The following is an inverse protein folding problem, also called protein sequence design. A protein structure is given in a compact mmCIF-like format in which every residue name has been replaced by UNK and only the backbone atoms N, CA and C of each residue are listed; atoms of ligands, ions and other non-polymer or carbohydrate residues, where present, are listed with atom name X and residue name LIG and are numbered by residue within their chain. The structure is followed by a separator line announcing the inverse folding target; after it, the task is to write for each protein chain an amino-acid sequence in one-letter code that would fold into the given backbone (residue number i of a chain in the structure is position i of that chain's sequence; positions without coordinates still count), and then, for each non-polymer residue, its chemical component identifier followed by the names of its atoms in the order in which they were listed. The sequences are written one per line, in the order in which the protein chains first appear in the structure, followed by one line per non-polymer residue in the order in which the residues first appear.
data_IF_117982856702
#
_entry.id   IF_117982856702
#
_cell.length_a   1.000
_cell.length_b   1.000
_cell.length_c   1.000
_cell.angle_alpha   90.00
_cell.angle_beta   90.00
_cell.angle_gamma   90.00
#
_symmetry.space_group_name_H-M   'P 1'
#
loop_
_entity.id
_entity.type
_entity.pdbx_description
1 polymer ?
#
# COMPACT_ATOMS: atom_id res chain seq x y z
N UNK A 1 -6.03 -54.93 4.18
CA UNK A 1 -6.04 -54.55 3.00
C UNK A 1 -5.94 -53.17 2.97
N UNK A 2 -5.47 -52.79 1.71
CA UNK A 2 -5.47 -51.54 2.34
C UNK A 2 -5.86 -50.28 0.90
N UNK A 3 -6.80 -49.27 1.39
CA UNK A 3 -7.41 -48.64 -0.22
C UNK A 3 -6.95 -47.09 1.31
N UNK A 4 -5.93 -46.69 0.96
CA UNK A 4 -5.63 -45.44 -0.28
C UNK A 4 -5.93 -44.11 0.08
N UNK A 5 -5.83 -43.15 1.07
CA UNK A 5 -5.92 -41.81 1.00
C UNK A 5 -4.98 -41.50 0.22
N UNK A 6 -4.83 -41.41 -1.46
CA UNK A 6 -4.17 -40.39 -2.08
C UNK A 6 -3.99 -39.14 -1.08
N UNK A 7 -3.00 -38.60 -0.61
CA UNK A 7 -2.51 -37.43 -0.14
C UNK A 7 -2.48 -36.66 -1.50
N UNK A 8 -3.06 -36.05 -2.00
CA UNK A 8 -2.64 -34.75 -3.26
C UNK A 8 -2.07 -34.05 -2.52
N UNK A 9 -0.56 -34.14 -1.85
CA UNK A 9 0.03 -32.94 -1.16
C UNK A 9 0.94 -32.56 -2.61
N UNK A 10 0.28 -31.20 -3.42
CA UNK A 10 0.74 -30.34 -4.37
C UNK A 10 0.29 -28.96 -3.95
N UNK A 11 0.56 -28.81 -2.82
CA UNK A 11 0.68 -27.12 -2.77
C UNK A 11 2.63 -26.87 -2.73
N UNK A 12 2.22 -26.14 -4.23
CA UNK A 12 3.94 -25.22 -4.62
C UNK A 12 3.97 -24.93 -3.05
N UNK A 13 5.29 -25.25 -2.25
CA UNK A 13 5.92 -24.20 -1.40
C UNK A 13 6.12 -23.00 -1.84
N UNK A 14 5.24 -21.92 -1.38
CA UNK A 14 6.08 -20.58 -1.59
C UNK A 14 6.91 -19.98 -1.10
N UNK A 15 7.86 -20.44 -1.39
CA UNK A 15 9.56 -20.36 -0.34
C UNK A 15 9.81 -18.86 -0.34
N UNK A 16 10.53 -18.64 0.76
CA UNK A 16 10.77 -17.22 0.48
C UNK A 16 11.90 -17.11 -0.03
N UNK A 17 11.56 -15.60 -0.84
CA UNK A 17 12.42 -14.95 -1.07
C UNK A 17 13.19 -14.15 -0.97
N UNK A 18 14.88 -14.01 -0.84
CA UNK A 18 15.46 -12.64 -0.65
C UNK A 18 16.32 -12.29 -1.92
N UNK A 19 17.02 -10.79 -1.36
CA UNK A 19 18.08 -10.66 -2.67
C UNK A 19 19.32 -10.98 -2.17
N UNK A 20 19.97 -11.11 -2.62
CA UNK A 20 21.50 -12.17 -2.37
C UNK A 20 22.16 -10.85 -1.71
N UNK A 21 21.97 -9.25 -1.70
CA UNK A 21 22.89 -8.69 -1.66
C UNK A 21 22.02 -8.23 0.14
N UNK A 22 21.07 -8.40 0.41
CA UNK A 22 20.43 -8.14 1.93
C UNK A 22 20.61 -9.01 2.27
N UNK A 23 21.41 -10.34 2.70
CA UNK A 23 21.58 -11.28 3.60
C UNK A 23 22.92 -11.49 4.34
N UNK A 24 23.87 -10.45 3.15
CA UNK A 24 25.07 -9.92 4.03
C UNK A 24 25.04 -8.42 4.62
N UNK A 25 23.76 -7.89 4.55
CA UNK A 25 23.72 -6.64 5.23
C UNK A 25 23.51 -6.50 6.73
N UNK A 26 23.07 -4.96 7.08
CA UNK A 26 22.57 -5.72 8.63
C UNK A 26 20.88 -5.76 8.93
N UNK A 27 20.75 -6.04 9.82
CA UNK A 27 19.10 -6.55 10.14
C UNK A 27 18.23 -5.84 9.28
N UNK A 28 18.00 -4.34 9.68
CA UNK A 28 17.45 -3.65 8.96
C UNK A 28 17.25 -4.10 7.60
N UNK A 29 18.57 -3.56 6.33
CA UNK A 29 18.27 -4.17 5.62
C UNK A 29 18.18 -5.87 5.12
N UNK A 30 17.95 -6.84 5.74
CA UNK A 30 17.22 -7.93 5.13
C UNK A 30 15.84 -7.88 5.55
N UNK A 31 15.46 -7.21 6.93
CA UNK A 31 13.73 -7.16 6.79
C UNK A 31 13.22 -6.27 5.68
N UNK A 32 13.97 -5.07 4.94
CA UNK A 32 13.56 -4.34 3.94
C UNK A 32 13.87 -4.82 2.36
N UNK A 33 14.81 -6.17 2.37
CA UNK A 33 14.60 -6.44 1.41
C UNK A 33 13.29 -7.89 1.58
N UNK A 34 12.73 -8.22 2.16
CA UNK A 34 11.69 -8.95 2.06
C UNK A 34 10.39 -7.50 1.96
N UNK A 35 10.17 -6.50 2.57
CA UNK A 35 9.53 -5.88 2.15
C UNK A 35 9.54 -5.69 0.70
N UNK A 36 10.40 -5.05 0.25
CA UNK A 36 10.69 -4.75 -1.08
C UNK A 36 10.55 -6.15 -2.03
N UNK A 37 10.62 -7.18 -1.53
CA UNK A 37 9.88 -8.17 -2.60
C UNK A 37 8.66 -9.01 -2.80
N UNK A 38 7.86 -8.66 -1.16
CA UNK A 38 6.62 -8.87 -0.65
C UNK A 38 5.55 -7.38 -1.55
N UNK A 39 6.16 -6.31 -1.63
CA UNK A 39 5.65 -5.33 -2.33
C UNK A 39 5.68 -5.17 -3.71
N UNK A 40 6.82 -5.88 -4.30
CA UNK A 40 6.83 -6.25 -5.91
C UNK A 40 5.73 -7.04 -5.93
N UNK A 41 5.79 -8.17 -5.35
CA UNK A 41 4.69 -9.13 -6.15
C UNK A 41 3.46 -8.74 -5.61
N UNK A 42 3.03 -7.86 -5.47
CA UNK A 42 1.67 -7.16 -4.51
C UNK A 42 1.25 -6.13 -5.92
N UNK A 43 2.20 -5.93 -6.55
CA UNK A 43 2.76 -4.70 -7.79
C UNK A 43 1.86 -5.38 -8.52
N UNK A 44 2.61 -6.79 -8.73
CA UNK A 44 2.29 -7.23 -9.85
C UNK A 44 1.25 -8.75 -9.59
N UNK A 45 0.20 -8.26 -8.48
CA UNK A 45 -1.15 -8.76 -8.38
C UNK A 45 -1.31 -9.93 -7.91
N UNK A 46 -0.31 -10.37 -7.30
CA UNK A 46 -0.10 -11.53 -6.78
C UNK A 46 -1.24 -11.40 -5.28
N UNK A 47 -2.25 -11.95 -4.94
CA UNK A 47 -3.06 -12.18 -3.70
C UNK A 47 -1.80 -13.17 -2.14
N UNK A 48 -2.51 -12.74 -1.19
CA UNK A 48 -1.92 -12.83 0.06
C UNK A 48 -1.65 -14.77 -0.20
N UNK A 49 -2.45 -15.25 -0.34
CA UNK A 49 -2.35 -16.80 -0.87
C UNK A 49 -1.41 -17.15 -1.79
N UNK A 50 -1.06 -16.54 -2.50
CA UNK A 50 0.35 -16.27 -3.37
C UNK A 50 1.59 -15.84 -3.12
N UNK A 51 1.59 -15.60 -2.21
CA UNK A 51 2.93 -15.32 -1.31
C UNK A 51 3.18 -16.15 -0.28
N UNK A 52 4.81 -16.64 0.08
CA UNK A 52 5.01 -16.61 0.78
C UNK A 52 4.59 -16.42 2.70
N UNK A 53 4.11 -17.65 2.86
CA UNK A 53 3.21 -17.30 4.48
C UNK A 53 4.48 -16.56 5.64
N UNK A 54 5.08 -17.10 5.87
CA UNK A 54 6.66 -16.42 6.38
C UNK A 54 7.18 -15.23 5.64
N UNK A 55 7.42 -15.02 4.57
CA UNK A 55 7.29 -13.60 4.20
C UNK A 55 6.07 -12.58 4.46
N UNK A 56 5.03 -13.02 4.28
CA UNK A 56 3.70 -11.97 5.13
C UNK A 56 3.80 -12.01 6.37
N UNK A 57 4.66 -13.05 7.12
CA UNK A 57 4.62 -12.59 9.18
C UNK A 57 5.73 -11.86 9.09
N UNK A 58 6.76 -11.97 8.27
CA UNK A 58 7.63 -10.98 8.47
C UNK A 58 7.39 -9.40 8.16
N UNK A 59 6.99 -9.54 6.41
CA UNK A 59 6.50 -7.90 6.14
C UNK A 59 5.17 -7.67 7.05
N UNK A 60 4.33 -7.83 8.17
CA UNK A 60 3.20 -7.46 8.78
C UNK A 60 3.57 -6.88 10.42
N UNK A 61 4.37 -7.97 10.49
CA UNK A 61 5.53 -7.42 12.03
C UNK A 61 6.17 -6.11 11.14
N UNK A 62 6.63 -6.25 10.80
CA UNK A 62 7.87 -4.77 9.98
C UNK A 62 6.78 -3.42 9.88
N UNK A 63 5.69 -4.05 9.11
CA UNK A 63 4.46 -2.67 9.60
C UNK A 63 4.07 -2.40 10.05
N UNK A 64 3.76 -3.45 11.46
CA UNK A 64 3.36 -2.99 12.84
C UNK A 64 4.22 -2.18 13.60
N UNK A 65 5.32 -2.83 13.22
CA UNK A 65 6.39 -1.58 14.24
C UNK A 65 6.65 0.07 13.61
N UNK A 66 6.79 0.27 11.99
CA UNK A 66 6.88 1.30 11.34
C UNK A 66 5.65 2.03 12.32
N UNK A 67 4.88 0.96 11.86
CA UNK A 67 3.40 1.95 12.41
C UNK A 67 3.64 3.09 13.63
N UNK A 68 3.49 1.78 14.52
CA UNK A 68 4.22 2.10 15.99
C UNK A 68 5.13 3.26 15.91
N UNK A 69 6.27 2.96 15.02
CA UNK A 69 7.53 4.24 15.61
C UNK A 69 6.47 5.51 14.83
N UNK A 70 5.71 5.45 14.07
CA UNK A 70 5.38 6.74 13.32
C UNK A 70 4.03 7.44 14.24
N UNK A 71 3.05 6.51 15.03
CA UNK A 71 2.54 7.42 15.35
C UNK A 71 1.63 6.16 16.29
N UNK A 72 2.79 5.51 17.37
CA UNK A 72 1.82 4.50 18.26
C UNK A 72 1.15 3.38 17.76
N UNK A 73 -0.14 2.42 18.74
CA UNK A 73 -1.19 2.13 17.95
C UNK A 73 -2.24 2.38 17.02
N UNK A 74 -2.82 4.00 17.94
CA UNK A 74 -3.37 4.56 16.83
C UNK A 74 -3.17 4.75 15.25
N UNK A 75 -1.98 4.95 15.09
CA UNK A 75 -1.39 5.15 13.67
C UNK A 75 -1.71 3.64 13.18
N UNK A 76 -1.29 2.57 13.38
CA UNK A 76 -1.72 0.93 13.15
C UNK A 76 -3.00 0.53 12.99
N UNK A 77 -3.98 1.05 13.77
CA UNK A 77 -5.44 0.92 13.69
C UNK A 77 -5.97 1.74 12.59
N UNK A 78 -5.13 2.96 12.64
CA UNK A 78 -5.63 3.94 11.17
C UNK A 78 -5.44 2.98 9.72
N UNK A 79 -4.03 2.62 9.77
CA UNK A 79 -3.67 2.06 8.18
C UNK A 79 -3.43 0.90 8.13
N UNK A 80 -4.21 0.08 9.32
CA UNK A 80 -4.21 -1.78 9.01
C UNK A 80 -5.61 -1.81 8.39
N UNK A 81 -5.46 -1.84 7.25
CA UNK A 81 -6.71 -2.36 6.02
C UNK A 81 -7.17 -3.86 6.53
N UNK A 82 -8.21 -3.90 7.07
CA UNK A 82 -8.72 -5.60 7.34
C UNK A 82 -8.08 -6.24 9.02
N UNK A 83 -7.43 -5.01 9.61
CA UNK A 83 -6.86 -5.21 10.96
C UNK A 83 -7.11 -7.05 11.46
N UNK A 84 -8.31 -7.58 11.37
CA UNK A 84 -8.48 -8.82 12.01
C UNK A 84 -7.74 -10.11 11.08
N UNK A 85 -7.35 -10.01 9.97
CA UNK A 85 -6.38 -10.61 8.92
C UNK A 85 -5.09 -10.25 9.46
N UNK A 86 -4.59 -9.06 9.56
CA UNK A 86 -3.49 -8.38 9.44
C UNK A 86 -2.61 -9.19 10.98
N UNK A 87 -3.75 -8.83 12.30
CA UNK A 87 -3.58 -9.14 13.51
C UNK A 87 -3.18 -10.65 13.70
N UNK A 88 -3.65 -11.24 12.74
CA UNK A 88 -3.00 -13.14 12.83
C UNK A 88 -2.00 -13.26 12.31
N UNK A 89 -1.42 -12.92 11.41
CA UNK A 89 -0.13 -12.55 10.85
C UNK A 89 0.85 -12.05 12.01
N UNK A 90 0.79 -11.12 12.69
CA UNK A 90 1.51 -10.16 13.24
C UNK A 90 1.35 -11.03 14.82
N UNK A 91 0.52 -11.76 15.01
CA UNK A 91 0.94 -12.83 15.91
C UNK A 91 1.58 -13.81 15.55
N UNK A 92 1.49 -14.81 14.91
CA UNK A 92 1.83 -15.64 13.91
C UNK A 92 3.92 -15.23 14.05
N UNK A 93 3.55 -13.88 13.46
CA UNK A 93 5.16 -13.43 12.88
C UNK A 93 5.83 -13.39 14.14
N UNK A 94 5.38 -12.70 15.46
CA UNK A 94 5.78 -12.23 16.41
C UNK A 94 6.31 -13.84 17.70
N UNK A 95 5.13 -14.45 17.12
CA UNK A 95 5.35 -15.83 18.08
C UNK A 95 6.61 -16.31 17.06
N UNK A 96 6.87 -16.88 15.86
CA UNK A 96 7.69 -17.56 15.09
C UNK A 96 9.21 -16.75 15.42
N UNK A 97 9.05 -15.59 15.43
CA UNK A 97 10.48 -15.24 15.84
C UNK A 97 11.06 -15.49 16.83
N UNK A 98 10.19 -15.76 17.59
CA UNK A 98 10.82 -15.25 19.36
C UNK A 98 10.65 -14.09 20.35
N UNK A 99 9.73 -13.21 19.39
CA UNK A 99 9.22 -11.96 20.22
C UNK A 99 8.40 -11.54 21.35
N UNK A 100 8.73 -12.29 22.46
CA UNK A 100 7.75 -12.98 23.33
C UNK A 100 7.23 -11.92 24.00
N UNK A 101 7.73 -10.49 24.57
CA UNK A 101 7.47 -9.51 25.17
C UNK A 101 6.17 -8.71 24.15
N UNK A 102 7.06 -8.57 22.74
CA UNK A 102 6.18 -8.12 22.03
C UNK A 102 5.23 -8.88 21.65
N UNK A 103 4.83 -10.20 21.57
CA UNK A 103 3.76 -10.91 21.12
C UNK A 103 2.66 -10.62 22.24
N UNK A 104 3.38 -10.36 23.81
CA UNK A 104 2.24 -10.53 25.19
C UNK A 104 1.62 -8.96 24.92
N UNK A 105 2.13 -7.74 24.44
CA UNK A 105 1.92 -6.27 24.63
C UNK A 105 1.31 -6.32 23.71
N UNK A 106 1.56 -6.60 22.50
CA UNK A 106 0.57 -6.39 21.08
C UNK A 106 -1.02 -7.35 21.44
N UNK A 107 -1.24 -8.23 22.08
CA UNK A 107 -2.25 -9.25 22.52
C UNK A 107 -3.07 -8.04 23.92
N UNK A 108 -2.31 -7.86 24.65
CA UNK A 108 -2.99 -6.65 25.23
C UNK A 108 -3.32 -5.25 24.87
N UNK A 109 -2.80 -4.49 23.86
CA UNK A 109 -2.94 -3.60 23.45
C UNK A 109 -4.32 -3.65 22.36
N UNK A 110 -4.60 -4.58 21.46
CA UNK A 110 -5.75 -5.14 20.67
C UNK A 110 -6.63 -5.25 21.42
N UNK A 111 -6.40 -6.45 22.68
CA UNK A 111 -7.50 -6.65 23.75
C UNK A 111 -8.07 -5.17 24.52
N UNK A 112 -7.48 -4.32 24.74
CA UNK A 112 -7.50 -3.04 25.17
C UNK A 112 -8.42 -2.01 24.46
N UNK A 113 -7.93 -1.86 22.81
CA UNK A 113 -8.45 -1.34 22.07
C UNK A 113 -10.24 -1.74 21.97
N UNK A 114 -9.75 -3.08 21.54
CA UNK A 114 -11.03 -3.93 21.02
C UNK A 114 -12.44 -3.48 22.38
N UNK A 115 -11.94 -3.51 23.49
CA UNK A 115 -12.97 -3.23 25.21
C UNK A 115 -13.43 -1.89 25.04
N UNK A 116 -12.80 -0.71 24.03
CA UNK A 116 -13.06 0.52 24.49
C UNK A 116 -14.58 0.87 23.54
N UNK A 117 -15.24 2.17 24.05
CA UNK A 117 -16.43 2.72 23.47
C UNK A 117 -15.84 3.17 22.61
N UNK A 118 -17.13 3.41 21.72
CA UNK A 118 -17.08 4.15 20.17
C UNK A 118 -16.33 5.81 21.07
N UNK A 119 -16.92 6.32 21.73
CA UNK A 119 -16.47 7.66 22.25
C UNK A 119 -14.68 7.89 22.69
N UNK A 120 -14.62 6.43 23.59
CA UNK A 120 -13.38 6.39 23.53
C UNK A 120 -11.96 6.03 22.97
N UNK A 121 -12.61 5.36 21.82
CA UNK A 121 -12.04 5.07 21.10
C UNK A 121 -11.77 5.90 19.68
N UNK A 122 -12.41 7.18 19.63
CA UNK A 122 -12.59 8.30 18.77
C UNK A 122 -11.69 9.26 19.68
N UNK A 123 -11.75 9.34 20.89
CA UNK A 123 -10.75 10.24 21.60
C UNK A 123 -9.12 9.50 21.57
N UNK A 124 -8.86 7.91 21.35
CA UNK A 124 -7.73 7.94 21.27
C UNK A 124 -7.21 8.04 19.98
N UNK A 125 -7.84 7.67 19.29
CA UNK A 125 -7.63 8.15 17.89
C UNK A 125 -7.12 9.55 17.51
N UNK A 126 -8.02 10.12 17.93
CA UNK A 126 -7.81 11.90 17.80
C UNK A 126 -6.56 12.48 18.31
N UNK A 127 -6.10 11.58 19.31
CA UNK A 127 -4.88 12.06 19.98
C UNK A 127 -5.09 12.94 21.30
N UNK A 128 -6.29 12.98 21.64
CA UNK A 128 -6.93 14.41 22.54
C UNK A 128 -7.11 14.00 23.83
N UNK A 129 -6.06 13.11 24.15
CA UNK A 129 -5.65 12.51 25.76
C UNK A 129 -4.47 13.52 25.71
N UNK A 130 -4.02 14.66 24.71
CA UNK A 130 -2.98 15.30 24.54
C UNK A 130 -4.06 16.83 25.02
N UNK A 131 -5.07 17.06 24.32
CA UNK A 131 -5.90 17.93 24.49
C UNK A 131 -6.42 18.45 25.82
N UNK A 132 -7.42 17.05 26.14
CA UNK A 132 -7.70 16.96 27.51
C UNK A 132 -6.83 17.57 28.96
N UNK A 133 -5.84 17.87 29.11
CA UNK A 133 -5.07 18.57 29.67
C UNK A 133 -5.06 19.97 29.60
N UNK A 134 -5.29 20.43 28.27
CA UNK A 134 -5.55 21.76 28.31
C UNK A 134 -6.93 22.71 28.53
N UNK A 135 -7.60 21.26 28.37
CA UNK A 135 -9.38 22.18 28.39
C UNK A 135 -9.56 21.35 29.70
N UNK A 136 -9.24 20.77 31.00
CA UNK A 136 -9.56 21.04 32.07
C UNK A 136 -10.54 19.21 31.90
N UNK A 137 -10.72 18.71 31.12
CA UNK A 137 -11.05 17.63 31.20
C UNK A 137 -10.81 16.49 31.33
N UNK A 138 -11.42 15.77 32.35
CA UNK A 138 -10.50 14.11 32.62
C UNK A 138 -10.27 12.88 31.72
N UNK A 139 -9.27 13.00 31.26
CA UNK A 139 -8.92 11.97 30.25
C UNK A 139 -9.66 10.74 31.01
N UNK A 140 -10.47 9.61 29.92
CA UNK A 140 -10.55 8.24 30.23
C UNK A 140 -9.80 7.09 30.76
N UNK A 141 -10.29 6.83 31.79
CA UNK A 141 -9.04 5.48 32.43
C UNK A 141 -9.05 4.72 31.08
N UNK A 142 -9.36 4.67 30.64
CA UNK A 142 -9.57 3.44 29.40
C UNK A 142 -8.65 4.30 27.84
N UNK A 143 -8.42 5.20 27.75
CA UNK A 143 -8.18 6.73 27.15
C UNK A 143 -6.13 6.36 27.87
N UNK A 144 -6.27 6.65 28.88
CA UNK A 144 -5.75 6.58 29.26
C UNK A 144 -4.07 5.88 29.77
N UNK A 145 -5.34 4.14 29.49
CA UNK A 145 -4.51 2.93 29.64
C UNK A 145 -4.09 2.41 28.13
N UNK A 146 -4.77 3.04 27.41
CA UNK A 146 -3.81 3.10 25.86
C UNK A 146 -2.33 3.44 25.97
N UNK A 147 -2.66 4.86 26.37
CA UNK A 147 -1.09 5.91 26.19
C UNK A 147 -0.14 4.72 26.61
N UNK A 148 0.08 3.71 28.04
CA UNK A 148 0.56 3.66 29.03
C UNK A 148 1.14 2.78 28.07
N UNK A 149 0.42 1.61 27.11
CA UNK A 149 0.56 0.29 26.30
C UNK A 149 1.60 0.65 24.81
N UNK A 150 0.72 2.39 25.07
CA UNK A 150 2.39 2.55 23.97
C UNK A 150 3.45 3.23 24.51
N UNK A 151 3.56 3.80 25.77
CA UNK A 151 4.57 4.04 25.98
C UNK A 151 5.56 2.58 26.33
N UNK A 152 4.54 1.73 27.05
CA UNK A 152 5.68 0.75 27.41
C UNK A 152 6.28 0.03 26.16
N UNK A 153 5.72 -0.01 24.77
CA UNK A 153 6.29 -0.49 23.47
C UNK A 153 7.59 0.10 23.35
N UNK A 154 7.82 1.55 23.19
CA UNK A 154 8.72 1.93 23.02
C UNK A 154 9.68 1.69 24.11
N UNK A 155 9.32 1.34 25.12
CA UNK A 155 10.42 0.68 26.47
C UNK A 155 10.65 -0.38 26.30
N UNK A 156 9.95 -1.12 25.53
CA UNK A 156 10.09 -2.44 25.42
C UNK A 156 11.17 -3.07 24.08
N UNK A 157 11.51 -2.04 23.07
CA UNK A 157 12.26 -2.17 22.27
C UNK A 157 13.82 -1.60 22.24
N UNK A 158 14.13 -1.21 23.64
CA UNK A 158 15.26 -0.98 24.11
C UNK A 158 15.89 -2.30 25.09
N UNK A 159 14.86 -3.18 25.19
CA UNK A 159 15.72 -4.79 25.60
C UNK A 159 15.00 -6.11 24.56
N UNK A 160 13.92 -5.85 23.68
CA UNK A 160 13.37 -6.71 22.80
C UNK A 160 13.62 -6.17 21.22
N UNK A 161 15.13 -6.58 20.71
CA UNK A 161 14.61 -5.63 19.03
C UNK A 161 14.14 -6.53 18.05
N UNK A 162 12.88 -6.63 17.75
CA UNK A 162 12.06 -6.92 16.88
C UNK A 162 12.83 -7.25 15.44
N UNK A 163 13.31 -5.88 14.64
CA UNK A 163 14.30 -6.29 13.69
C UNK A 163 14.99 -7.40 13.68
N UNK A 164 15.97 -7.20 14.98
CA UNK A 164 17.44 -8.48 14.53
C UNK A 164 16.16 -10.01 14.45
N UNK A 165 15.61 -9.41 15.56
CA UNK A 165 14.88 -10.84 15.19
C UNK A 165 14.13 -11.12 14.38
N UNK A 166 13.27 -10.46 13.89
CA UNK A 166 12.78 -10.82 12.15
C UNK A 166 13.78 -11.49 11.20
N UNK A 167 14.94 -10.54 10.94
CA UNK A 167 16.58 -10.60 10.28
C UNK A 167 16.99 -12.08 10.62
N UNK A 168 16.62 -12.41 12.00
CA UNK A 168 17.48 -13.65 12.58
C UNK A 168 16.54 -15.09 11.90
N UNK A 169 15.34 -14.28 11.89
CA UNK A 169 14.73 -15.31 11.77
C UNK A 169 14.66 -15.85 9.76
N UNK A 170 14.54 -14.38 9.46
CA UNK A 170 14.83 -14.14 7.74
C UNK A 170 15.58 -15.37 7.21
N UNK A 171 17.16 -15.20 8.24
CA UNK A 171 18.08 -16.05 7.13
C UNK A 171 17.87 -16.97 8.22
N UNK A 172 16.97 -17.61 8.92
CA UNK A 172 17.04 -19.24 9.52
C UNK A 172 16.23 -20.19 8.72
N UNK A 173 15.63 -19.31 7.64
CA UNK A 173 14.31 -20.39 6.97
C UNK A 173 14.83 -21.90 5.90
N UNK A 174 14.58 -22.92 6.30
CA UNK A 174 14.65 -24.14 5.42
C UNK A 174 14.76 -23.92 3.76
N UNK A 175 13.72 -23.01 3.41
CA UNK A 175 13.48 -23.06 1.93
C UNK A 175 14.20 -21.70 1.50
N UNK A 176 15.14 -20.90 2.06
CA UNK A 176 15.23 -20.10 1.83
C UNK A 176 15.79 -19.95 0.27
N UNK A 177 14.90 -18.79 -0.79
CA UNK A 177 15.92 -18.35 -2.25
C UNK A 177 16.54 -17.61 -2.30
N UNK A 178 17.70 -17.46 -2.39
CA UNK A 178 18.32 -16.30 -2.37
C UNK A 178 18.63 -15.75 -4.23
N UNK A 179 18.24 -14.89 -4.78
CA UNK A 179 18.00 -14.15 -5.96
C UNK A 179 18.53 -12.87 -6.36
N UNK A 180 19.21 -12.94 -7.47
CA UNK A 180 19.63 -11.42 -7.87
C UNK A 180 18.51 -10.63 -8.68
N UNK A 181 18.50 -9.37 -8.79
CA UNK A 181 17.18 -8.57 -8.84
C UNK A 181 16.70 -9.00 -10.54
N UNK A 182 17.72 -9.55 -11.86
CA UNK A 182 17.39 -9.87 -12.88
C UNK A 182 16.42 -11.70 -12.49
N UNK A 183 17.44 -12.14 -11.43
CA UNK A 183 16.50 -13.67 -11.35
C UNK A 183 15.08 -13.78 -10.17
N UNK A 184 15.41 -12.36 -9.37
CA UNK A 184 13.87 -12.22 -8.76
C UNK A 184 12.58 -11.34 -9.69
N UNK A 185 13.05 -10.99 -10.57
CA UNK A 185 11.82 -10.28 -11.73
C UNK A 185 11.58 -11.67 -12.33
N UNK A 186 12.48 -12.28 -12.89
CA UNK A 186 12.42 -13.73 -13.56
C UNK A 186 11.12 -14.61 -12.94
N UNK A 187 11.45 -14.62 -11.80
CA UNK A 187 10.62 -15.65 -10.43
C UNK A 187 9.33 -14.99 -10.92
N UNK A 188 8.89 -13.59 -10.45
CA UNK A 188 7.83 -12.95 -10.14
C UNK A 188 7.09 -13.45 -11.50
N UNK A 189 7.84 -12.49 -12.53
CA UNK A 189 6.66 -12.66 -13.41
C UNK A 189 6.27 -14.59 -13.84
N UNK A 190 7.06 -15.42 -13.79
CA UNK A 190 7.07 -16.93 -13.71
C UNK A 190 5.29 -17.10 -12.60
N UNK A 191 5.47 -16.64 -11.84
CA UNK A 191 4.68 -16.56 -10.45
C UNK A 191 3.27 -16.26 -11.38
N UNK A 192 3.17 -14.62 -11.96
CA UNK A 192 2.15 -13.98 -12.36
C UNK A 192 1.87 -14.87 -13.59
N UNK A 193 2.39 -15.45 -14.33
CA UNK A 193 2.00 -16.24 -15.36
C UNK A 193 1.22 -17.74 -15.00
N UNK A 194 1.30 -17.92 -13.53
CA UNK A 194 0.54 -18.85 -13.32
C UNK A 194 -0.93 -18.52 -12.38
N UNK A 195 -1.07 -17.19 -12.33
CA UNK A 195 -2.10 -17.26 -11.77
C UNK A 195 -3.64 -17.56 -12.28
N UNK A 196 -4.58 -18.09 -12.36
CA UNK A 196 -5.56 -18.49 -12.93
C UNK A 196 -6.72 -17.19 -13.69
N UNK A 197 -6.58 -16.34 -12.84
CA UNK A 197 -7.56 -15.04 -12.99
C UNK A 197 -6.97 -13.97 -13.68
N UNK A 198 -5.45 -13.74 -13.73
CA UNK A 198 -5.04 -12.49 -13.86
C UNK A 198 -5.40 -11.32 -14.75
N UNK A 199 -6.14 -12.01 -15.70
CA UNK A 199 -6.78 -10.85 -16.88
C UNK A 199 -7.70 -10.01 -15.94
N UNK A 200 -8.66 -10.86 -15.07
CA UNK A 200 -9.70 -10.18 -14.29
C UNK A 200 -9.05 -9.51 -13.36
N UNK A 201 -8.21 -9.78 -12.69
CA UNK A 201 -7.53 -8.54 -11.46
C UNK A 201 -6.82 -7.80 -12.42
N UNK A 202 -5.76 -8.11 -13.41
CA UNK A 202 -5.87 -6.81 -14.48
C UNK A 202 -6.75 -5.22 -14.70
N UNK A 203 -7.95 -5.99 -15.09
CA UNK A 203 -9.03 -5.55 -15.85
C UNK A 203 -9.19 -4.51 -14.46
N UNK A 204 -9.63 -5.45 -12.90
CA UNK A 204 -10.02 -4.57 -11.98
C UNK A 204 -9.04 -3.51 -11.22
N UNK A 205 -7.72 -4.05 -10.93
CA UNK A 205 -7.00 -3.00 -11.20
C UNK A 205 -6.61 -1.89 -12.35
N UNK A 206 -7.08 -2.21 -13.19
CA UNK A 206 -7.26 -0.93 -14.46
C UNK A 206 -8.49 0.07 -14.06
N UNK A 207 -9.57 -0.44 -13.85
CA UNK A 207 -11.01 0.35 -13.19
C UNK A 207 -10.37 0.78 -11.64
N UNK A 208 -10.06 0.27 -10.81
CA UNK A 208 -10.01 1.04 -9.44
C UNK A 208 -8.54 2.13 -9.97
N UNK A 209 -7.68 1.94 -10.75
CA UNK A 209 -6.51 3.08 -11.03
C UNK A 209 -7.26 4.10 -12.45
N UNK A 210 -8.27 3.61 -12.58
CA UNK A 210 -9.37 4.92 -13.59
C UNK A 210 -10.19 5.78 -12.79
N UNK A 211 -11.01 4.99 -11.34
CA UNK A 211 -11.25 5.80 -10.34
C UNK A 211 -10.61 6.89 -9.58
N UNK A 212 -9.46 6.41 -8.92
CA UNK A 212 -8.36 6.91 -8.23
C UNK A 212 -7.38 8.27 -9.54
N UNK A 213 -7.70 7.86 -10.46
CA UNK A 213 -7.10 8.68 -11.38
C UNK A 213 -7.71 10.65 -11.19
N UNK A 214 -6.76 11.63 -11.18
CA UNK A 214 -7.02 12.66 -11.19
C UNK A 214 -8.15 13.42 -12.61
N UNK A 215 -9.07 13.87 -11.92
CA UNK A 215 -10.10 14.64 -13.26
C UNK A 215 -9.11 15.16 -14.57
N UNK A 216 -7.68 15.80 -14.74
CA UNK A 216 -7.41 16.14 -15.77
C UNK A 216 -7.05 14.80 -16.53
N UNK A 217 -6.54 13.93 -16.33
CA UNK A 217 -6.21 12.61 -16.34
C UNK A 217 -7.31 11.95 -17.27
N UNK A 218 -8.80 11.95 -16.73
CA UNK A 218 -9.86 11.32 -17.13
C UNK A 218 -10.22 12.04 -18.76
N UNK A 219 -10.24 13.36 -18.05
CA UNK A 219 -10.45 14.38 -19.65
C UNK A 219 -9.48 14.04 -20.70
N UNK A 220 -8.35 14.62 -20.43
CA UNK A 220 -6.90 13.97 -21.32
C UNK A 220 -7.56 12.86 -21.90
N UNK A 221 -7.70 11.26 -21.03
CA UNK A 221 -7.96 10.43 -21.88
C UNK A 221 -9.52 10.31 -22.90
N UNK A 222 -10.28 10.76 -22.66
CA UNK A 222 -11.39 11.17 -23.02
C UNK A 222 -11.46 12.28 -24.32
N UNK A 223 -10.45 12.92 -24.10
CA UNK A 223 -9.54 13.80 -25.23
C UNK A 223 -9.20 12.73 -26.23
N UNK A 224 -8.35 12.18 -26.09
CA UNK A 224 -7.80 10.91 -26.92
C UNK A 224 -8.89 10.18 -27.91
N UNK A 225 -9.54 9.33 -26.57
CA UNK A 225 -10.75 8.75 -27.74
C UNK A 225 -11.51 9.34 -28.55
N UNK A 226 -11.97 10.44 -27.77
CA UNK A 226 -12.47 11.21 -29.67
C UNK A 226 -11.43 11.61 -30.58
N UNK A 227 -10.70 12.18 -30.28
CA UNK A 227 -9.98 12.23 -31.61
C UNK A 227 -8.84 11.24 -32.30
N UNK A 228 -9.26 9.76 -31.47
CA UNK A 228 -9.08 8.01 -31.69
C UNK A 228 -7.46 8.21 -31.73
N UNK A 229 -6.82 8.53 -30.71
CA UNK A 229 -5.43 8.61 -30.51
C UNK A 229 -5.23 7.43 -28.64
N UNK A 230 -3.99 6.98 -29.09
CA UNK A 230 -3.66 6.55 -27.66
C UNK A 230 -2.61 7.15 -26.68
N UNK A 231 -3.54 7.62 -25.15
CA UNK A 231 -2.39 8.43 -24.47
C UNK A 231 -1.32 7.08 -24.10
N UNK A 232 -0.26 8.25 -24.29
CA UNK A 232 0.94 7.41 -23.72
C UNK A 232 1.73 7.76 -22.75
N UNK A 233 1.60 9.22 -22.15
CA UNK A 233 2.09 9.91 -20.82
C UNK A 233 1.84 11.04 -20.75
N UNK A 234 1.74 11.38 -19.69
CA UNK A 234 0.80 13.35 -19.19
C UNK A 234 2.50 13.40 -18.73
N UNK A 235 3.16 14.33 -19.03
CA UNK A 235 4.22 14.89 -18.95
C UNK A 235 4.41 16.32 -17.87
N UNK A 236 3.58 17.28 -17.94
CA UNK A 236 3.94 18.09 -16.98
C UNK A 236 2.31 18.87 -17.12
N UNK A 237 1.91 19.83 -16.22
CA UNK A 237 0.98 21.22 -15.99
C UNK A 237 1.54 22.19 -15.86
N UNK A 238 1.70 22.99 -17.00
CA UNK A 238 2.01 24.58 -17.12
C UNK A 238 1.18 25.47 -16.25
N UNK A 239 1.69 26.10 -15.32
CA UNK A 239 0.41 26.94 -14.91
C UNK A 239 0.43 28.87 -15.03
N UNK A 240 1.29 28.71 -16.14
CA UNK A 240 1.62 29.72 -16.99
C UNK A 240 1.40 29.85 -18.44
N UNK A 241 0.74 29.12 -18.89
CA UNK A 241 0.70 29.16 -20.45
C UNK A 241 -0.30 30.09 -20.75
N UNK A 242 0.08 30.67 -21.85
CA UNK A 242 -0.57 31.67 -22.46
C UNK A 242 -1.52 31.69 -23.88
N UNK A 243 -3.31 31.72 -23.22
CA UNK A 243 -3.87 31.13 -24.41
C UNK A 243 -4.97 32.29 -24.57
N UNK A 244 -4.61 32.64 -25.73
CA UNK A 244 -5.75 33.91 -25.93
C UNK A 244 -5.77 35.30 -25.30
N UNK A 245 -4.07 35.51 -24.35
CA UNK A 245 -4.05 36.20 -24.30
C UNK A 245 -3.91 36.47 -22.74
N UNK A 246 -4.16 35.50 -22.26
CA UNK A 246 -5.02 35.12 -20.89
C UNK A 246 -4.67 33.57 -20.43
N UNK A 247 -3.81 33.90 -19.13
CA UNK A 247 -3.21 32.88 -18.38
C UNK A 247 -3.96 32.06 -18.38
N UNK A 248 -3.60 30.70 -18.47
CA UNK A 248 -4.40 29.26 -18.11
C UNK A 248 -3.42 28.49 -18.09
N UNK A 249 -3.61 27.33 -16.71
CA UNK A 249 -2.99 26.25 -16.91
C UNK A 249 -3.43 24.79 -17.96
N UNK A 250 -2.64 24.78 -18.70
CA UNK A 250 -1.77 23.40 -19.62
C UNK A 250 -1.66 22.21 -19.37
N UNK A 251 -2.22 21.05 -19.31
CA UNK A 251 -1.54 19.62 -19.11
C UNK A 251 -0.75 19.57 -20.64
N UNK A 252 0.24 18.93 -20.74
CA UNK A 252 1.62 18.81 -21.93
C UNK A 252 1.29 17.16 -21.64
N UNK A 253 1.15 16.47 -23.29
CA UNK A 253 1.25 15.27 -23.02
C UNK A 253 1.19 15.12 -24.24
N UNK A 254 1.61 12.94 -24.27
CA UNK A 254 2.84 12.69 -25.23
C UNK A 254 0.94 11.14 -25.56
N UNK A 255 0.88 11.02 -27.31
CA UNK A 255 -0.23 9.72 -27.36
C UNK A 255 0.70 9.61 -28.78
N UNK A 256 -0.06 7.93 -29.32
CA UNK A 256 0.50 7.76 -30.80
C UNK A 256 0.80 8.46 -31.87
N UNK A 257 0.28 9.94 -32.24
CA UNK A 257 0.39 11.03 -33.30
C UNK A 257 0.93 12.15 -32.65
N UNK A 258 1.80 12.44 -31.28
CA UNK A 258 2.92 12.93 -31.20
C UNK A 258 2.74 13.83 -29.93
N UNK A 259 2.95 15.39 -29.73
CA UNK A 259 3.05 15.63 -28.77
C UNK A 259 1.29 16.56 -28.25
N UNK A 260 0.72 16.91 -27.61
CA UNK A 260 -0.25 17.59 -27.51
C UNK A 260 -0.55 18.68 -25.72
N UNK A 261 -1.70 19.52 -26.00
CA UNK A 261 -1.66 20.01 -24.93
C UNK A 261 -3.38 20.02 -24.47
N UNK A 262 -3.72 19.67 -23.35
CA UNK A 262 -5.03 19.96 -22.86
C UNK A 262 -5.18 21.31 -22.31
N UNK A 263 -5.99 21.94 -22.71
CA UNK A 263 -6.78 23.05 -22.13
C UNK A 263 -8.05 23.31 -21.01
N UNK A 264 -8.42 23.10 -20.28
CA UNK A 264 -9.78 23.52 -20.08
C UNK A 264 -10.17 24.90 -19.58
N UNK A 265 -11.46 25.23 -19.82
CA UNK A 265 -11.73 26.11 -19.39
C UNK A 265 -13.63 25.48 -18.37
N UNK A 266 -14.33 26.49 -18.19
CA UNK A 266 -15.31 26.23 -17.17
C UNK A 266 -16.67 25.45 -18.06
N UNK A 267 -16.73 25.66 -19.28
CA UNK A 267 -17.21 24.65 -20.12
C UNK A 267 -17.00 23.20 -20.86
N UNK A 268 -15.58 23.59 -21.14
CA UNK A 268 -15.31 22.85 -22.04
C UNK A 268 -13.60 22.11 -22.05
N UNK A 269 -13.34 21.36 -21.80
CA UNK A 269 -11.64 20.68 -22.30
C UNK A 269 -11.35 20.88 -23.91
N UNK A 270 -10.18 21.18 -24.37
CA UNK A 270 -9.77 21.11 -25.35
C UNK A 270 -8.39 20.38 -25.75
N UNK A 271 -8.80 19.61 -26.96
CA UNK A 271 -6.72 18.92 -27.02
C UNK A 271 -6.15 19.71 -27.96
N UNK A 272 -5.19 20.40 -28.47
CA UNK A 272 -4.92 21.36 -29.00
C UNK A 272 -2.80 20.85 -29.51
N UNK A 273 -2.98 21.35 -30.74
CA UNK A 273 -1.75 20.83 -31.16
C UNK A 273 -0.71 22.05 -30.96
N UNK A 274 0.57 21.78 -30.31
CA UNK A 274 1.74 22.76 -29.57
C UNK A 274 1.74 24.05 -30.70
N UNK A 275 2.23 23.34 -31.58
CA UNK A 275 3.07 24.69 -32.88
C UNK A 275 1.49 25.18 -33.56
N UNK A 276 0.94 24.56 -34.08
CA UNK A 276 -0.56 25.13 -35.35
C UNK A 276 -1.38 25.75 -34.07
N UNK A 277 -1.34 25.23 -33.08
CA UNK A 277 -2.48 25.99 -32.21
C UNK A 277 -3.71 25.38 -32.79
N UNK A 278 -4.41 24.38 -33.08
CA UNK A 278 -5.43 23.69 -33.76
C UNK A 278 -5.68 23.02 -33.00
N UNK A 279 -7.49 22.69 -32.14
CA UNK A 279 -7.83 22.06 -31.81
C UNK A 279 -7.96 20.57 -32.34
N UNK A 280 -7.50 19.74 -31.77
CA UNK A 280 -7.73 18.10 -32.17
C UNK A 280 -9.32 17.26 -32.22
N UNK A 281 -9.62 17.71 -30.72
CA UNK A 281 -10.47 17.30 -29.47
C UNK A 281 -11.51 18.48 -28.80
N UNK A 282 -12.60 18.32 -28.87
CA UNK A 282 -13.06 19.19 -27.47
C UNK A 282 -13.78 17.89 -26.79
N UNK A 283 -13.92 18.18 -25.59
CA UNK A 283 -14.76 17.87 -24.57
C UNK A 283 -16.25 18.87 -24.06
N UNK A 284 -16.91 18.88 -24.25
CA UNK A 284 -18.21 19.20 -23.92
C UNK A 284 -18.50 18.95 -22.23
N UNK A 285 -17.93 19.29 -20.89
CA UNK A 285 -18.73 19.11 -18.99
C UNK A 285 -20.49 19.73 -19.66
N UNK A 286 -21.09 18.49 -18.98
CA UNK A 286 -22.51 18.21 -19.04
C UNK A 286 -22.66 18.51 -17.62
N UNK A 287 -23.28 20.19 -17.64
CA UNK A 287 -23.91 20.39 -16.38
C UNK A 287 -24.98 19.62 -16.10
N UNK A 288 -25.40 18.75 -15.39
CA UNK A 288 -26.02 18.61 -14.51
C UNK A 288 -27.38 19.98 -13.84
N UNK A 289 -28.01 20.40 -15.08
CA UNK A 289 -29.10 21.82 -14.40
C UNK A 289 -29.43 21.28 -13.14
N UNK A 290 -28.81 21.48 -12.05
CA UNK A 290 -29.77 21.36 -10.58
C UNK A 290 -30.39 22.68 -9.94
N UNK A 291 -32.00 22.51 -11.33
CA UNK A 291 -32.77 23.41 -11.24
C UNK A 291 -34.11 22.87 -11.58
N UNK A 292 -34.50 22.15 -9.85
CA UNK A 292 -36.03 22.36 -9.99
C UNK A 292 -36.38 21.59 -8.44
#
# INVERSE_FOLDING_TARGET
MNNGLSTSTSGTSNALVLSKESINGGDAAVVDANVDVVNAMYAELLDVEEIAGNALRSYYVDFYLTQCLEGGFAQYVFTALGREDVDAFIREGLEAMGAAGHLDLFNRTVAAFDALSEDDADRYLDGDADLGADAGAEVPEAVQQMEELDAEFESLLETEDITALNAAWLRGQEELLLLDAEELERHIAQRVASIPNLAERQAEAEEDALLDAPEFELIIRELCDVAGHTLEKISMGDPNYVHNGETTLAWHFTTDQGEFLMLEDDEEAFMIHPESKEIVAALEFEFEDDDA
#
